data_IF_870456158135
#
_entry.id   IF_870456158135
#
_cell.length_a   1.000
_cell.length_b   1.000
_cell.length_c   1.000
_cell.angle_alpha   90.00
_cell.angle_beta   90.00
_cell.angle_gamma   90.00
#
_symmetry.space_group_name_H-M   'P 1'
#
loop_
_entity.id
_entity.type
_entity.pdbx_description
1 polymer ?
#
# COMPACT_ATOMS: atom_id res chain seq x y z
N UNK A 1 -43.82 -2.57 13.58
CA UNK A 1 -42.83 -2.20 14.65
C UNK A 1 -41.53 -3.17 14.33
N UNK A 2 -41.76 -4.26 13.56
CA UNK A 2 -40.65 -5.30 13.02
C UNK A 2 -39.86 -5.15 11.78
N UNK A 3 -40.01 -4.08 10.88
CA UNK A 3 -39.27 -3.56 10.01
C UNK A 3 -38.75 -2.06 10.44
N UNK A 4 -38.53 -1.39 11.59
CA UNK A 4 -38.44 -0.66 12.06
C UNK A 4 -37.25 -1.42 13.33
N UNK A 5 -37.56 -2.38 14.04
CA UNK A 5 -36.26 -2.74 14.38
C UNK A 5 -35.08 -3.71 13.34
N UNK A 6 -35.58 -4.07 12.44
CA UNK A 6 -34.50 -4.78 11.53
C UNK A 6 -33.74 -3.46 10.89
N UNK A 7 -34.18 -2.26 10.60
CA UNK A 7 -33.53 -1.39 9.97
C UNK A 7 -32.53 -0.43 10.89
N UNK A 8 -33.12 -0.61 12.47
CA UNK A 8 -32.37 -0.19 13.51
C UNK A 8 -30.93 -0.84 13.91
N UNK A 9 -31.28 -2.24 13.50
CA UNK A 9 -30.44 -3.21 13.97
C UNK A 9 -29.01 -2.93 12.52
N UNK A 10 -29.79 -2.80 11.85
CA UNK A 10 -28.88 -3.00 9.99
C UNK A 10 -27.81 -1.55 10.35
N UNK A 11 -28.35 -0.66 10.85
CA UNK A 11 -27.64 0.97 10.77
C UNK A 11 -26.67 0.71 12.14
N UNK A 12 -26.99 0.04 13.06
CA UNK A 12 -26.51 -0.01 13.78
C UNK A 12 -24.66 -0.71 13.44
N UNK A 13 -25.48 -1.81 13.24
CA UNK A 13 -24.22 -3.07 12.50
C UNK A 13 -23.29 -2.20 11.49
N UNK A 14 -24.11 -1.71 10.70
CA UNK A 14 -23.30 -0.90 9.69
C UNK A 14 -22.26 0.24 10.51
N UNK A 15 -23.05 1.04 11.12
CA UNK A 15 -22.03 2.27 12.20
C UNK A 15 -21.30 1.09 13.00
N UNK A 16 -21.26 -0.22 13.80
CA UNK A 16 -20.41 -0.85 14.61
C UNK A 16 -18.88 -1.01 13.71
N UNK A 17 -19.45 -1.47 12.28
CA UNK A 17 -18.61 -1.99 11.39
C UNK A 17 -17.33 -0.97 10.71
N UNK A 18 -18.08 0.07 10.94
CA UNK A 18 -17.30 1.62 10.48
C UNK A 18 -16.56 1.98 11.81
N UNK A 19 -16.79 1.52 12.80
CA UNK A 19 -15.96 2.00 13.70
C UNK A 19 -15.37 1.08 14.24
N UNK A 20 -15.11 -0.36 13.76
CA UNK A 20 -14.39 -1.55 14.32
C UNK A 20 -14.04 -2.26 13.20
N UNK A 21 -14.00 -1.15 11.87
CA UNK A 21 -12.93 -1.73 10.66
C UNK A 21 -11.72 -1.53 11.45
N UNK A 22 -11.18 -3.02 12.24
CA UNK A 22 -9.82 -3.76 12.43
C UNK A 22 -8.84 -3.14 10.86
N UNK A 23 -7.97 -1.89 10.72
CA UNK A 23 -6.98 -1.92 9.64
C UNK A 23 -6.48 -3.12 9.84
N UNK A 24 -6.41 -4.21 9.07
CA UNK A 24 -5.88 -5.34 8.65
C UNK A 24 -5.17 -4.63 7.81
N UNK A 25 -4.68 -3.80 7.76
CA UNK A 25 -3.12 -3.43 6.76
C UNK A 25 -2.13 -1.89 7.27
N UNK A 26 -1.40 -2.29 8.20
CA UNK A 26 -0.76 -1.35 9.01
C UNK A 26 0.12 -0.32 8.88
N UNK A 27 -0.18 -0.21 7.21
CA UNK A 27 0.94 0.94 6.69
C UNK A 27 -0.41 2.37 6.27
N UNK A 28 0.35 3.33 7.54
CA UNK A 28 -1.21 4.00 7.16
C UNK A 28 -0.87 5.33 5.94
N UNK A 29 0.24 5.38 5.22
CA UNK A 29 0.88 5.62 4.05
C UNK A 29 2.14 4.95 3.50
N UNK A 30 2.09 4.69 2.01
CA UNK A 30 3.30 4.07 1.40
C UNK A 30 3.58 4.54 0.40
N UNK A 31 5.25 5.09 0.40
CA UNK A 31 5.52 5.88 -0.67
C UNK A 31 6.87 5.48 -1.22
N UNK A 32 6.57 5.65 -2.82
CA UNK A 32 7.92 5.59 -3.65
C UNK A 32 8.77 6.42 -3.75
N UNK A 33 9.97 6.84 -3.24
CA UNK A 33 10.61 7.81 -3.82
C UNK A 33 11.78 7.08 -4.68
N UNK A 34 12.25 8.32 -5.11
CA UNK A 34 13.51 7.95 -6.36
C UNK A 34 14.89 7.06 -5.39
N UNK A 35 15.27 7.44 -4.44
CA UNK A 35 16.24 6.54 -3.88
C UNK A 35 16.10 6.48 -2.64
N UNK A 36 14.28 6.01 -2.13
CA UNK A 36 14.24 5.57 -0.84
C UNK A 36 12.59 5.16 -1.13
N UNK A 37 12.21 4.36 -0.62
CA UNK A 37 10.96 3.56 -0.77
C UNK A 37 10.35 3.09 0.90
N UNK A 38 9.70 3.66 1.59
CA UNK A 38 8.91 3.24 2.65
C UNK A 38 7.77 3.29 2.87
N UNK A 39 7.29 2.37 4.34
CA UNK A 39 5.71 2.53 4.67
C UNK A 39 5.70 3.28 6.35
N UNK A 40 4.86 3.85 6.91
CA UNK A 40 4.82 4.79 7.89
C UNK A 40 3.47 3.53 8.43
N UNK A 41 3.20 3.61 9.63
CA UNK A 41 2.02 2.78 10.43
C UNK A 41 2.33 3.14 11.77
N UNK A 42 0.88 2.63 12.76
CA UNK A 42 0.81 3.26 14.07
C UNK A 42 1.93 2.98 14.80
N UNK A 43 2.94 2.11 14.50
CA UNK A 43 3.93 1.46 15.65
C UNK A 43 4.76 1.86 15.08
N UNK A 44 5.33 2.93 14.21
CA UNK A 44 6.83 3.17 13.10
C UNK A 44 6.43 3.04 12.00
N UNK A 45 7.65 3.58 11.00
CA UNK A 45 7.82 3.73 9.94
C UNK A 45 9.52 2.81 9.18
N UNK A 46 8.92 2.05 8.08
CA UNK A 46 9.95 1.43 7.92
C UNK A 46 10.29 1.77 6.63
N UNK A 47 11.67 2.05 6.36
CA UNK A 47 12.25 2.97 5.33
C UNK A 47 13.60 2.05 4.76
N UNK A 48 13.68 1.77 3.63
CA UNK A 48 14.64 1.04 2.64
C UNK A 48 15.23 2.35 1.67
N UNK A 49 16.58 1.70 1.63
CA UNK A 49 17.39 2.76 0.63
C UNK A 49 16.73 1.72 -1.07
N UNK A 50 16.41 2.46 -1.76
CA UNK A 50 16.64 1.58 -3.43
C UNK A 50 17.75 1.37 -3.78
N UNK A 51 17.80 0.27 -4.54
CA UNK A 51 19.27 -0.12 -4.95
C UNK A 51 19.28 0.95 -6.40
N UNK A 52 21.01 1.27 -6.48
CA UNK A 52 21.34 1.58 -7.47
C UNK A 52 20.75 1.36 -8.43
N UNK A 53 20.22 2.40 -9.32
CA UNK A 53 19.85 1.71 -10.77
C UNK A 53 21.18 1.19 -11.48
N UNK A 54 21.65 0.38 -12.10
CA UNK A 54 22.83 0.16 -12.80
C UNK A 54 22.69 -0.02 -13.87
N UNK A 55 22.90 0.85 -15.35
CA UNK A 55 23.12 1.03 -16.78
C UNK A 55 24.11 0.45 -17.24
N UNK A 56 23.85 -0.90 -18.22
CA UNK A 56 24.93 -2.02 -18.86
C UNK A 56 24.66 -1.78 -20.38
N UNK A 57 25.32 -1.73 -21.17
CA UNK A 57 25.33 -2.19 -22.61
C UNK A 57 25.36 -3.20 -22.54
N UNK A 58 24.02 -3.72 -23.25
CA UNK A 58 24.10 -5.06 -23.29
C UNK A 58 23.51 -5.28 -24.83
N UNK A 59 23.93 -6.60 -25.57
CA UNK A 59 23.86 -6.84 -27.03
C UNK A 59 22.34 -7.77 -26.50
N UNK A 60 20.85 -7.09 -27.36
CA UNK A 60 20.44 -8.04 -27.59
C UNK A 60 19.80 -7.67 -29.23
N UNK A 61 19.44 -9.00 -29.92
CA UNK A 61 19.09 -9.21 -31.14
C UNK A 61 20.56 -8.27 -31.92
N UNK A 62 22.04 -8.42 -31.68
CA UNK A 62 22.83 -7.91 -32.23
C UNK A 62 22.53 -6.54 -32.81
N UNK A 63 22.28 -5.32 -31.67
CA UNK A 63 22.19 -4.12 -31.22
C UNK A 63 22.46 -4.36 -30.10
N UNK A 64 23.45 -2.70 -30.20
CA UNK A 64 23.98 -2.37 -28.35
C UNK A 64 22.53 -2.06 -27.51
N UNK A 65 22.19 -2.54 -26.92
CA UNK A 65 21.04 -1.65 -25.98
C UNK A 65 21.52 -1.06 -24.97
N UNK A 66 21.17 0.21 -24.58
CA UNK A 66 21.25 0.77 -23.14
C UNK A 66 20.35 0.42 -21.68
N UNK A 67 20.45 -0.86 -21.33
CA UNK A 67 19.42 -1.79 -19.75
C UNK A 67 19.89 -0.87 -19.26
N UNK A 68 18.78 -0.48 -18.13
CA UNK A 68 19.08 -0.19 -16.70
C UNK A 68 18.05 -1.05 -15.80
N UNK A 69 18.95 -1.50 -14.72
CA UNK A 69 17.84 -1.91 -13.43
C UNK A 69 18.06 -1.77 -12.52
#
# INVERSE_FOLDING_TARGET
MRYFLIIASALFALGAAMTFESTEANAAVCADGVVRAGCAGPRGAVVVRKPAVVCKTVWVNGVKVRRCT
#
